data_IF_437477588854
#
_entry.id   IF_437477588854
#
_cell.length_a   1.000
_cell.length_b   1.000
_cell.length_c   1.000
_cell.angle_alpha   90.00
_cell.angle_beta   90.00
_cell.angle_gamma   90.00
#
_symmetry.space_group_name_H-M   'P 1'
#
loop_
_entity.id
_entity.type
_entity.pdbx_description
1 polymer ?
#
# COMPACT_ATOMS: atom_id res chain seq x y z
N UNK A 1 -0.40 -5.15 -2.46
CA UNK A 1 -2.18 -5.67 -2.37
C UNK A 1 -2.62 -6.71 -2.64
N UNK A 2 -1.84 -6.83 -4.09
CA UNK A 2 -2.14 -8.51 -4.87
C UNK A 2 -2.56 -9.77 -3.74
N UNK A 3 -1.05 -9.63 -3.08
CA UNK A 3 -1.32 -10.85 -1.99
C UNK A 3 -1.82 -10.85 -1.26
N UNK A 4 -2.32 -9.51 -0.53
CA UNK A 4 -3.27 -9.63 0.69
C UNK A 4 -4.92 -10.13 0.14
N UNK A 5 -5.08 -9.21 -0.73
CA UNK A 5 -6.12 -9.66 -1.77
C UNK A 5 -6.28 -10.98 -2.50
N UNK A 6 -5.38 -11.99 -2.76
CA UNK A 6 -5.35 -13.14 -2.80
C UNK A 6 -5.52 -14.07 -1.92
N UNK A 7 -4.70 -13.71 -0.63
CA UNK A 7 -4.81 -14.46 0.64
C UNK A 7 -6.65 -14.36 1.22
N UNK A 8 -7.29 -13.36 0.91
CA UNK A 8 -8.63 -13.17 1.41
C UNK A 8 -9.18 -13.10 0.65
N UNK A 9 -9.19 -13.62 -0.93
CA UNK A 9 -10.35 -13.70 -1.61
C UNK A 9 -11.33 -12.37 -2.01
N UNK A 10 -10.51 -11.44 -1.88
CA UNK A 10 -11.31 -9.80 -2.10
C UNK A 10 -10.58 -9.40 -3.00
N UNK A 11 -11.31 -8.16 -3.73
CA UNK A 11 -10.77 -7.50 -4.83
C UNK A 11 -9.26 -6.35 -4.28
N UNK A 12 -8.63 -6.34 -4.78
CA UNK A 12 -7.59 -5.26 -4.63
C UNK A 12 -7.91 -3.75 -4.41
N UNK A 13 -9.35 -3.54 -4.95
CA UNK A 13 -9.84 -2.42 -4.58
C UNK A 13 -10.46 -2.02 -3.38
N UNK A 14 -10.87 -3.03 -2.67
CA UNK A 14 -11.29 -3.44 -1.22
C UNK A 14 -10.27 -3.28 -0.62
N UNK A 15 -9.11 -3.99 -0.51
CA UNK A 15 -8.29 -3.70 0.33
C UNK A 15 -7.11 -2.36 0.03
N UNK A 16 -7.63 -1.52 -1.12
CA UNK A 16 -7.17 -0.50 -1.34
C UNK A 16 -7.19 0.45 0.13
N UNK A 17 -9.25 0.37 -0.31
CA UNK A 17 -9.94 1.49 0.16
C UNK A 17 -10.45 1.00 1.24
N UNK A 18 -10.06 -0.26 2.33
CA UNK A 18 -10.20 -0.33 3.60
C UNK A 18 -8.54 -0.35 4.23
N UNK A 19 -7.46 -0.15 3.51
CA UNK A 19 -6.00 0.43 3.73
C UNK A 19 -6.51 2.20 3.99
N UNK A 20 -6.55 2.77 3.34
CA UNK A 20 -7.58 4.32 3.55
C UNK A 20 -7.94 4.70 4.48
N UNK A 21 -9.30 3.70 4.89
CA UNK A 21 -10.22 4.13 5.52
C UNK A 21 -9.62 3.56 7.14
N UNK A 22 -8.59 3.18 7.50
CA UNK A 22 -7.75 2.90 8.83
C UNK A 22 -6.97 3.83 8.89
N UNK A 23 -6.70 4.60 8.25
CA UNK A 23 -5.60 5.83 8.58
C UNK A 23 -6.25 7.14 8.94
N UNK A 24 -5.62 7.84 10.10
CA UNK A 24 -6.40 9.09 10.83
C UNK A 24 -5.48 10.03 10.03
N UNK A 25 -6.44 11.20 9.68
CA UNK A 25 -7.81 11.59 9.93
C UNK A 25 -8.82 11.24 9.19
N UNK A 26 -8.21 10.34 8.47
CA UNK A 26 -9.36 9.82 7.02
C UNK A 26 -10.48 9.39 7.50
N UNK A 27 -11.70 10.08 7.37
CA UNK A 27 -12.85 9.68 8.17
C UNK A 27 -13.69 9.01 6.51
N UNK A 28 -13.87 9.43 5.77
CA UNK A 28 -14.25 8.74 3.86
C UNK A 28 -13.56 9.19 2.93
N UNK A 29 -12.70 7.94 2.27
CA UNK A 29 -12.53 8.51 1.45
C UNK A 29 -13.49 8.64 -0.21
N UNK A 30 -13.01 9.72 -0.94
CA UNK A 30 -13.83 10.02 -2.04
C UNK A 30 -13.57 8.85 -3.21
N UNK A 31 -14.71 8.39 -2.94
CA UNK A 31 -14.56 7.24 -4.23
C UNK A 31 -15.39 7.62 -5.59
N UNK A 32 -15.13 8.09 -6.67
CA UNK A 32 -15.62 8.27 -7.89
C UNK A 32 -16.22 7.12 -8.91
N UNK A 33 -17.39 6.35 -8.67
CA UNK A 33 -18.19 5.58 -9.21
C UNK A 33 -18.87 6.10 -10.33
N UNK A 34 -18.05 5.93 -11.49
CA UNK A 34 -18.51 5.48 -12.84
C UNK A 34 -19.85 5.10 -13.09
N UNK A 35 -19.52 3.84 -12.81
CA UNK A 35 -20.46 2.44 -12.72
C UNK A 35 -20.89 1.58 -11.51
N UNK A 36 -21.72 1.55 -11.60
CA UNK A 36 -22.26 0.60 -9.64
C UNK A 36 -21.56 -0.07 -9.42
N UNK A 37 -20.95 -0.66 -9.54
CA UNK A 37 -20.36 -2.01 -9.28
C UNK A 37 -19.04 -1.33 -7.76
N UNK A 38 -18.31 -0.28 -8.58
CA UNK A 38 -17.29 0.61 -7.92
C UNK A 38 -18.30 1.33 -6.29
N UNK A 39 -19.52 1.71 -6.22
CA UNK A 39 -19.95 1.88 -5.30
C UNK A 39 -20.03 0.59 -4.35
N UNK A 40 -20.23 -0.73 -4.94
CA UNK A 40 -20.45 -1.93 -3.96
C UNK A 40 -18.85 -2.57 -3.41
N UNK A 41 -18.46 -2.56 -4.36
CA UNK A 41 -16.66 -2.56 -3.53
C UNK A 41 -16.13 -2.07 -3.00
N UNK A 42 -16.72 -0.54 -2.80
CA UNK A 42 -16.37 0.70 -1.62
C UNK A 42 -17.45 0.29 -0.46
N UNK A 43 -18.64 -0.04 -0.26
CA UNK A 43 -19.17 -0.58 0.74
C UNK A 43 -18.51 -1.50 1.11
N UNK A 44 -18.39 -2.31 0.20
CA UNK A 44 -17.50 -4.01 0.62
C UNK A 44 -16.46 -4.03 1.86
N UNK A 45 -15.47 -2.40 1.13
CA UNK A 45 -14.04 -2.39 1.99
C UNK A 45 -14.25 -1.57 3.31
N UNK A 46 -15.98 -1.35 3.80
CA UNK A 46 -15.89 -0.96 5.06
C UNK A 46 -15.67 -2.38 6.15
N UNK A 47 -15.82 -3.17 5.32
CA UNK A 47 -16.14 -4.42 6.62
C UNK A 47 -14.72 -4.74 6.44
N UNK A 48 -13.68 -4.55 5.70
CA UNK A 48 -12.65 -5.16 5.97
C UNK A 48 -11.57 -4.56 6.56
N UNK A 49 -11.47 -5.23 7.74
CA UNK A 49 -10.39 -4.64 8.52
C UNK A 49 -8.72 -5.76 8.62
N UNK A 50 -8.10 -4.54 8.01
CA UNK A 50 -6.56 -5.12 8.17
C UNK A 50 -5.63 -5.38 9.30
N UNK A 51 -5.07 -6.47 9.79
CA UNK A 51 -4.21 -6.53 10.65
C UNK A 51 -2.54 -5.72 10.34
N UNK A 52 -2.21 -5.58 11.55
CA UNK A 52 -0.62 -4.82 11.22
C UNK A 52 0.17 -5.15 10.88
N UNK A 53 0.25 -6.72 10.75
CA UNK A 53 1.41 -7.16 9.55
C UNK A 53 1.18 -7.02 8.24
N UNK A 54 -0.34 -7.18 7.91
CA UNK A 54 -0.57 -6.58 6.50
C UNK A 54 -0.67 -4.81 6.32
N UNK A 55 -0.99 -3.81 7.86
CA UNK A 55 -0.80 -2.51 6.66
C UNK A 55 0.72 -2.95 6.95
N UNK A 56 1.80 -3.28 8.09
CA UNK A 56 3.10 -2.69 7.13
C UNK A 56 3.80 -3.73 5.70
N UNK A 57 3.12 -4.87 5.48
CA UNK A 57 3.31 -5.07 4.04
C UNK A 57 2.68 -4.42 3.01
N UNK A 58 1.90 -3.53 3.23
CA UNK A 58 0.99 -2.87 2.52
C UNK A 58 1.89 -1.24 2.34
N UNK A 59 2.35 -1.21 3.07
CA UNK A 59 2.88 0.56 3.74
C UNK A 59 4.32 0.35 3.09
N UNK A 60 5.11 -1.11 3.13
CA UNK A 60 6.66 -1.38 2.39
C UNK A 60 6.35 -1.02 1.20
N UNK A 61 5.38 -1.99 0.91
CA UNK A 61 5.02 -2.10 -1.08
C UNK A 61 4.93 -0.54 -1.51
N UNK A 62 4.30 0.39 -0.74
CA UNK A 62 3.89 2.10 -1.04
C UNK A 62 5.11 2.62 -1.12
N UNK A 63 6.42 2.43 -1.05
CA UNK A 63 7.30 3.38 -0.66
C UNK A 63 7.80 3.34 -2.30
N UNK A 64 7.82 4.94 -2.96
CA UNK A 64 7.98 4.70 -4.50
C UNK A 64 9.54 4.86 -4.14
N UNK A 65 10.14 3.84 -5.11
CA UNK A 65 11.45 4.21 -5.44
C UNK A 65 12.40 5.62 -5.44
N UNK A 66 11.60 6.40 -5.96
CA UNK A 66 11.71 8.12 -5.48
C UNK A 66 12.14 9.09 -4.21
N UNK A 67 11.27 8.22 -3.19
CA UNK A 67 10.41 9.01 -1.89
C UNK A 67 12.30 8.26 -0.96
N UNK A 68 12.97 7.24 -1.64
CA UNK A 68 14.33 7.20 -1.08
C UNK A 68 15.48 8.39 -0.38
N UNK A 69 14.88 9.22 0.44
CA UNK A 69 15.65 10.20 0.64
C UNK A 69 16.71 9.98 1.54
N UNK A 70 17.89 10.53 1.72
CA UNK A 70 18.95 10.53 2.09
C UNK A 70 18.93 9.55 3.67
N UNK A 71 17.95 10.20 4.40
CA UNK A 71 17.90 9.78 5.78
C UNK A 71 17.61 7.95 6.44
N UNK A 72 16.90 7.29 5.18
CA UNK A 72 16.99 6.11 4.80
C UNK A 72 17.94 5.37 4.38
N UNK A 73 18.46 6.15 3.52
CA UNK A 73 19.65 5.44 2.77
C UNK A 73 20.81 5.16 4.07
N UNK A 74 21.08 6.12 4.86
CA UNK A 74 21.72 5.98 6.40
C UNK A 74 21.30 5.05 7.10
N UNK A 75 19.93 4.39 7.27
CA UNK A 75 19.54 3.60 8.18
C UNK A 75 19.97 1.89 7.09
N UNK A 76 19.94 2.16 6.22
CA UNK A 76 20.24 0.98 5.00
C UNK A 76 21.35 0.63 4.95
N UNK A 77 22.03 1.73 4.74
CA UNK A 77 23.86 1.28 5.25
C UNK A 77 24.21 0.66 6.55
N UNK A 78 23.49 1.61 7.05
CA UNK A 78 23.58 1.22 8.56
C UNK A 78 23.23 -0.92 8.68
N UNK A 79 22.49 -1.41 7.63
CA UNK A 79 22.21 -2.60 8.04
C UNK A 79 22.68 -3.34 6.90
N UNK A 80 23.63 -3.34 6.32
CA UNK A 80 25.43 -3.79 5.55
C UNK A 80 24.69 -4.11 4.65
N UNK A 81 23.72 -3.66 3.71
CA UNK A 81 23.16 -4.72 2.97
C UNK A 81 23.75 -3.62 1.46
N UNK A 82 24.70 -4.52 0.38
CA UNK A 82 25.20 -2.95 -0.54
C UNK A 82 24.31 -3.85 -1.62
N UNK A 83 23.25 -2.93 -2.79
CA UNK A 83 23.10 -3.55 -4.08
C UNK A 83 24.17 -3.76 -4.84
N UNK A 84 24.45 -4.57 -5.61
CA UNK A 84 25.34 -4.22 -6.47
C UNK A 84 24.83 -3.67 -8.01
N UNK A 85 24.95 -2.27 -7.76
CA UNK A 85 24.65 -1.00 -8.65
C UNK A 85 25.18 -1.61 -10.16
N UNK A 86 24.61 -1.91 -11.30
CA UNK A 86 24.83 -1.44 -12.31
C UNK A 86 25.10 -0.67 -12.82
N UNK A 87 25.79 0.04 -13.43
CA UNK A 87 25.73 1.39 -13.88
C UNK A 87 25.75 0.98 -15.56
N UNK A 88 24.17 1.58 -15.69
CA UNK A 88 23.86 2.30 -17.16
C UNK A 88 24.16 3.80 -17.03
N UNK A 89 24.29 4.87 -18.15
CA UNK A 89 24.77 5.82 -17.74
C UNK A 89 23.59 6.25 -19.01
N UNK A 90 23.17 7.84 -18.44
CA UNK A 90 23.23 8.93 -19.42
C UNK A 90 23.31 10.18 -18.58
#
# INVERSE_FOLDING_TARGET
>A
MAEVAANRGILRAQVALAWVLQKEPVTAPIVGATKPHHLEDAVAALSVKLDATEIVSLEGALCPASDFGILKLEMWISKGTVFPFQGGGY
#
